data_IF_005260607173
#
_entry.id   IF_005260607173
#
_cell.length_a   1.000
_cell.length_b   1.000
_cell.length_c   1.000
_cell.angle_alpha   90.00
_cell.angle_beta   90.00
_cell.angle_gamma   90.00
#
_symmetry.space_group_name_H-M   'P 1'
#
loop_
_entity.id
_entity.type
_entity.pdbx_description
1 polymer ?
#
# COMPACT_ATOMS: atom_id res chain seq x y z
N UNK A 1 20.74 7.27 13.17
CA UNK A 1 19.17 7.38 13.48
C UNK A 1 18.21 6.54 14.17
N UNK A 2 17.41 7.24 14.52
CA UNK A 2 16.38 6.03 15.03
C UNK A 2 14.96 6.11 14.08
N UNK A 3 14.03 5.29 14.37
CA UNK A 3 12.86 4.92 13.61
C UNK A 3 12.08 4.87 14.54
N UNK A 4 10.83 5.60 14.43
CA UNK A 4 9.69 5.44 15.44
C UNK A 4 8.66 5.06 14.51
N UNK A 5 8.17 3.52 15.15
CA UNK A 5 6.55 3.57 14.48
C UNK A 5 5.37 4.44 15.58
N UNK A 6 4.34 4.69 15.15
CA UNK A 6 3.74 5.74 15.79
C UNK A 6 2.19 4.84 15.11
N UNK A 7 1.15 4.16 15.70
CA UNK A 7 0.64 3.54 15.60
C UNK A 7 -0.55 3.43 16.40
N UNK A 8 -2.47 3.32 16.33
CA UNK A 8 -3.38 4.20 16.99
C UNK A 8 -4.04 2.66 17.31
N UNK A 9 -4.12 1.64 16.49
CA UNK A 9 -4.51 0.48 16.22
C UNK A 9 -4.04 -1.03 15.84
N UNK A 10 -4.23 -1.97 15.51
CA UNK A 10 -4.10 -3.00 14.51
C UNK A 10 -4.21 -2.63 13.23
N UNK A 11 -5.57 -1.81 13.32
CA UNK A 11 -5.87 -1.91 11.92
C UNK A 11 -5.86 -0.09 11.46
N UNK A 12 -5.23 0.45 12.24
CA UNK A 12 -4.41 1.95 11.07
C UNK A 12 -3.14 1.72 10.64
N UNK A 13 -3.19 2.42 9.91
CA UNK A 13 -1.92 2.95 9.18
C UNK A 13 -1.01 3.49 10.25
N UNK A 14 0.45 3.32 9.90
CA UNK A 14 1.65 3.73 10.73
C UNK A 14 1.97 4.85 10.02
N UNK A 15 2.22 5.80 11.20
CA UNK A 15 3.49 7.01 11.12
C UNK A 15 4.66 6.66 11.62
N UNK A 16 5.54 7.18 10.54
CA UNK A 16 7.03 7.24 10.93
C UNK A 16 7.82 8.13 11.33
N UNK A 17 8.11 8.56 12.34
CA UNK A 17 9.45 9.41 13.10
C UNK A 17 11.03 8.44 12.27
N UNK A 18 11.16 9.53 11.96
CA UNK A 18 13.25 9.72 11.17
C UNK A 18 13.57 10.40 11.59
N UNK A 19 14.13 10.29 12.65
CA UNK A 19 15.10 11.41 13.66
C UNK A 19 16.59 10.99 14.24
N UNK A 20 17.19 12.16 14.07
CA UNK A 20 18.47 12.28 15.35
C UNK A 20 18.47 12.89 16.13
N UNK A 21 19.31 13.60 16.90
CA UNK A 21 19.30 14.21 18.67
C UNK A 21 18.84 15.56 18.46
N UNK A 22 18.66 15.92 16.89
CA UNK A 22 18.64 17.49 16.98
C UNK A 22 17.57 17.83 15.96
N UNK A 23 17.02 16.73 14.94
CA UNK A 23 16.18 17.12 13.74
C UNK A 23 15.39 15.85 13.52
N UNK A 24 14.45 16.01 12.50
CA UNK A 24 14.13 14.63 12.25
C UNK A 24 12.76 15.34 11.14
N UNK A 25 11.90 13.99 10.83
CA UNK A 25 10.57 14.30 10.14
C UNK A 25 9.60 12.67 10.11
N UNK A 26 9.01 13.28 9.63
CA UNK A 26 7.50 12.25 9.42
C UNK A 26 7.42 11.93 8.08
N UNK A 27 6.95 10.14 8.04
CA UNK A 27 5.99 10.10 7.03
C UNK A 27 4.81 9.37 7.72
N UNK A 28 3.88 9.99 6.44
CA UNK A 28 2.46 9.80 7.13
C UNK A 28 2.07 10.21 8.17
N UNK A 29 0.35 10.52 8.57
CA UNK A 29 -0.05 11.33 9.21
C UNK A 29 -1.07 10.62 10.17
N UNK A 30 -1.35 9.14 8.92
CA UNK A 30 -2.52 8.32 9.79
C UNK A 30 -3.49 8.70 9.41
N UNK A 31 -4.73 7.90 9.65
CA UNK A 31 -6.20 8.48 9.39
C UNK A 31 -7.05 9.31 10.68
N UNK A 32 -6.98 9.19 11.55
CA UNK A 32 -7.55 9.46 12.99
C UNK A 32 -7.27 10.35 13.88
N UNK A 33 -7.99 11.64 14.44
CA UNK A 33 -7.68 12.50 15.02
C UNK A 33 -6.98 12.30 16.34
N UNK A 34 -6.90 10.90 16.54
CA UNK A 34 -6.34 10.67 18.18
C UNK A 34 -4.60 9.81 17.48
N UNK A 35 -4.41 9.60 16.16
CA UNK A 35 -3.55 9.13 15.76
C UNK A 35 -2.74 10.67 15.32
N UNK A 36 -2.92 11.75 15.31
CA UNK A 36 -1.87 13.12 15.23
C UNK A 36 -1.95 13.18 16.03
N UNK A 37 -2.26 13.01 17.26
CA UNK A 37 -2.28 13.90 18.97
C UNK A 37 -0.81 12.68 18.79
N UNK A 38 -1.50 11.37 19.24
CA UNK A 38 -0.30 10.57 19.19
C UNK A 38 1.06 10.81 18.75
N UNK A 39 0.86 11.01 17.20
CA UNK A 39 2.24 11.48 16.63
C UNK A 39 2.82 12.15 17.42
N UNK A 40 1.90 13.84 17.39
CA UNK A 40 2.95 15.14 17.72
C UNK A 40 2.97 15.02 19.32
N UNK A 41 2.64 14.12 20.09
CA UNK A 41 3.17 13.59 21.85
C UNK A 41 4.09 12.90 21.45
N UNK A 42 4.09 11.75 20.79
CA UNK A 42 5.48 11.22 20.18
C UNK A 42 6.94 11.81 19.82
N UNK A 43 6.11 12.84 18.78
CA UNK A 43 7.62 13.51 18.99
C UNK A 43 7.79 14.36 19.47
N UNK A 44 7.20 15.26 20.58
CA UNK A 44 7.61 16.32 21.70
C UNK A 44 8.45 15.60 22.93
N UNK A 45 8.20 13.83 23.00
CA UNK A 45 8.56 13.50 24.04
C UNK A 45 9.93 12.86 23.26
N UNK A 46 10.33 13.43 22.00
CA UNK A 46 11.83 12.76 21.45
C UNK A 46 12.64 13.89 21.51
N UNK A 47 11.93 15.08 20.97
CA UNK A 47 12.72 16.58 21.17
C UNK A 47 12.37 17.70 22.25
N UNK A 48 13.69 18.61 22.04
CA UNK A 48 13.58 19.41 22.98
C UNK A 48 12.10 20.10 22.63
N UNK A 49 11.51 21.06 23.56
CA UNK A 49 10.48 22.09 23.30
C UNK A 49 10.59 22.91 22.37
N UNK A 50 10.10 23.11 21.24
CA UNK A 50 9.69 23.95 20.00
C UNK A 50 10.42 23.33 19.00
N UNK A 51 11.23 22.25 19.40
CA UNK A 51 12.15 21.66 18.37
C UNK A 51 11.05 20.63 17.12
N UNK A 52 10.45 21.59 15.72
CA UNK A 52 9.38 20.96 14.79
C UNK A 52 10.15 19.98 13.61
N UNK A 53 9.28 19.39 13.09
CA UNK A 53 9.61 17.96 12.45
C UNK A 53 10.05 19.17 11.15
N UNK A 54 11.40 18.56 10.67
CA UNK A 54 11.46 19.61 8.90
C UNK A 54 10.96 19.38 7.68
N UNK A 55 10.00 18.31 7.63
CA UNK A 55 8.87 18.13 6.94
C UNK A 55 8.28 17.29 7.56
N UNK A 56 7.33 16.64 6.27
CA UNK A 56 6.25 15.38 6.35
C UNK A 56 6.24 14.56 5.34
N UNK A 57 6.60 13.61 5.04
CA UNK A 57 6.28 13.27 3.42
C UNK A 57 5.25 12.25 3.54
N UNK A 58 4.47 12.32 2.77
CA UNK A 58 2.84 11.14 2.03
C UNK A 58 3.23 10.38 1.30
N UNK A 59 3.79 8.97 1.26
CA UNK A 59 3.53 7.80 0.74
C UNK A 59 3.12 7.50 -0.09
N UNK A 60 1.56 7.83 -0.25
CA UNK A 60 0.27 8.03 -0.81
C UNK A 60 -0.59 8.79 -0.11
N UNK A 61 -1.49 9.25 -1.60
CA UNK A 61 -2.29 9.99 -1.33
C UNK A 61 -3.71 9.47 -0.45
N UNK A 62 -3.45 8.33 0.34
CA UNK A 62 -4.94 7.80 0.76
C UNK A 62 -5.49 8.62 1.88
N UNK A 63 -6.59 8.71 2.37
CA UNK A 63 -7.06 9.13 3.27
C UNK A 63 -6.28 8.82 4.71
N UNK A 64 -6.38 7.46 4.77
CA UNK A 64 -5.37 7.37 5.89
C UNK A 64 -4.32 7.29 6.09
N UNK A 65 -3.36 7.99 5.62
CA UNK A 65 -2.01 8.69 5.69
C UNK A 65 -1.89 10.17 5.83
N UNK A 66 -3.45 10.98 5.67
CA UNK A 66 -3.04 11.95 5.40
C UNK A 66 -4.05 12.79 6.90
N UNK A 67 -4.90 12.16 7.22
CA UNK A 67 -6.23 12.73 7.75
C UNK A 67 -5.73 12.90 8.89
N UNK A 68 -4.90 12.58 10.13
CA UNK A 68 -4.03 12.82 11.39
C UNK A 68 -3.36 14.31 10.68
N UNK A 69 -3.52 14.92 9.69
CA UNK A 69 -2.49 15.70 9.93
C UNK A 69 -3.05 17.46 10.33
N UNK A 70 -4.50 17.57 10.35
CA UNK A 70 -4.75 17.88 11.47
C UNK A 70 -4.71 18.30 12.78
N UNK A 71 -4.71 17.14 13.46
CA UNK A 71 -4.76 17.24 14.96
C UNK A 71 -3.54 17.08 15.29
N UNK A 72 -2.39 16.38 14.07
CA UNK A 72 -1.08 16.67 14.42
C UNK A 72 -0.09 18.03 14.62
N UNK A 73 -0.84 18.95 13.77
CA UNK A 73 -0.61 20.81 13.86
C UNK A 73 -1.04 20.93 14.89
N UNK A 74 -2.32 21.10 15.37
CA UNK A 74 -3.22 20.88 16.51
C UNK A 74 -2.60 20.73 17.77
N UNK A 75 -1.41 19.63 17.85
CA UNK A 75 -1.02 19.10 18.97
C UNK A 75 0.53 19.77 19.10
N UNK A 76 1.29 19.83 17.90
CA UNK A 76 2.57 20.62 17.92
C UNK A 76 2.12 22.42 17.82
N UNK A 77 0.64 22.34 18.07
CA UNK A 77 0.47 23.84 18.11
C UNK A 77 1.27 25.09 17.21
N UNK A 78 1.04 24.43 15.86
CA UNK A 78 1.58 25.04 14.32
C UNK A 78 0.48 25.31 13.43
N UNK A 79 0.06 26.46 12.77
CA UNK A 79 -0.85 26.66 11.76
C UNK A 79 -0.24 25.60 10.54
N UNK A 80 1.07 25.69 10.53
CA UNK A 80 1.34 25.17 9.41
C UNK A 80 2.78 24.28 9.62
N UNK A 81 3.18 23.01 8.45
CA UNK A 81 4.52 22.04 8.24
C UNK A 81 4.58 22.26 7.00
N UNK A 82 6.09 22.09 6.20
CA UNK A 82 6.35 21.73 5.32
C UNK A 82 5.53 20.02 4.95
N UNK A 83 4.85 20.06 4.49
CA UNK A 83 4.07 19.12 3.78
C UNK A 83 4.31 18.65 2.40
N UNK A 84 4.59 16.74 1.92
CA UNK A 84 4.78 17.00 0.49
C UNK A 84 4.08 15.50 -0.07
N UNK A 85 4.00 15.78 -1.00
CA UNK A 85 3.97 14.45 -2.30
C UNK A 85 4.54 14.28 -3.16
N UNK A 86 4.88 13.52 -3.81
CA UNK A 86 6.16 13.06 -5.11
C UNK A 86 5.67 13.39 -5.88
N UNK A 87 4.49 13.78 -6.77
CA UNK A 87 4.45 13.98 -7.81
C UNK A 87 2.74 14.72 -7.64
N UNK A 88 2.58 15.92 -9.16
CA UNK A 88 1.00 16.54 -9.03
C UNK A 88 -0.14 15.61 -9.24
N UNK A 89 0.41 14.42 -9.93
CA UNK A 89 -0.72 13.32 -9.37
C UNK A 89 -1.05 12.76 -8.78
N UNK A 90 -0.42 12.63 -7.11
CA UNK A 90 -0.83 12.30 -5.98
C UNK A 90 -1.25 13.55 -5.48
N UNK A 91 -1.22 14.78 -6.03
CA UNK A 91 -1.88 15.68 -5.63
C UNK A 91 -2.98 15.71 -5.56
N UNK A 92 -3.77 15.13 -7.40
CA UNK A 92 -4.86 14.94 -7.55
C UNK A 92 -5.84 14.21 -7.03
N UNK A 93 -4.89 12.92 -7.18
CA UNK A 93 -5.43 12.14 -6.16
C UNK A 93 -6.17 12.05 -4.95
N UNK A 94 -5.15 12.59 -3.99
CA UNK A 94 -5.63 13.38 -2.62
C UNK A 94 -6.96 13.96 -2.90
N UNK A 95 -7.36 15.18 -3.85
CA UNK A 95 -8.14 16.14 -4.09
C UNK A 95 -9.57 15.10 -4.18
N UNK A 96 -9.25 14.38 -5.23
CA UNK A 96 -10.18 13.35 -5.77
C UNK A 96 -10.91 12.22 -4.43
N UNK A 97 -10.31 11.79 -3.35
CA UNK A 97 -10.40 11.28 -1.99
C UNK A 97 -11.16 12.30 -1.37
N UNK A 98 -10.69 13.00 -0.91
CA UNK A 98 -10.67 14.05 -0.17
C UNK A 98 -12.72 14.70 -0.86
N UNK A 99 -12.47 14.75 -1.76
CA UNK A 99 -14.05 15.15 -2.72
C UNK A 99 -14.99 14.13 -2.42
N UNK A 100 -14.59 12.55 -2.74
CA UNK A 100 -15.42 11.53 -2.34
C UNK A 100 -15.78 11.28 -0.45
N UNK A 101 -14.89 11.69 -0.28
CA UNK A 101 -15.42 11.66 1.51
C UNK A 101 -16.07 12.81 1.63
N UNK A 102 -16.14 14.17 1.35
CA UNK A 102 -17.11 15.33 1.52
C UNK A 102 -18.57 14.95 0.93
N UNK A 103 -18.65 14.08 0.03
CA UNK A 103 -19.77 13.35 -0.52
C UNK A 103 -20.36 12.40 0.32
N UNK A 104 -20.04 11.84 0.72
CA UNK A 104 -20.05 9.81 1.12
C UNK A 104 -20.65 10.26 2.49
N UNK A 105 -19.88 11.62 3.10
CA UNK A 105 -19.93 12.03 4.96
C UNK A 105 -19.41 11.03 5.68
N UNK A 106 -18.31 10.27 5.61
CA UNK A 106 -17.63 9.04 6.82
C UNK A 106 -17.71 10.05 8.09
N UNK A 107 -17.53 11.18 8.44
CA UNK A 107 -17.27 12.00 10.00
C UNK A 107 -19.07 11.86 10.35
N UNK A 108 -20.05 11.68 9.81
CA UNK A 108 -21.30 11.78 10.49
C UNK A 108 -21.36 10.27 10.80
N UNK A 109 -21.07 9.72 10.27
CA UNK A 109 -21.34 7.65 10.73
C UNK A 109 -20.05 6.83 11.33
N UNK A 110 -18.50 7.55 10.89
CA UNK A 110 -17.59 7.33 11.67
C UNK A 110 -17.18 7.87 12.93
N UNK A 111 -17.90 6.93 14.30
CA UNK A 111 -17.09 7.70 15.80
C UNK A 111 -16.06 8.05 15.61
N UNK A 112 -15.00 7.22 14.86
CA UNK A 112 -13.47 7.49 14.91
C UNK A 112 -13.07 9.00 14.24
N UNK A 113 -14.08 9.48 13.32
CA UNK A 113 -13.58 10.38 12.18
C UNK A 113 -13.79 12.06 12.90
N UNK A 114 -12.85 12.67 13.23
CA UNK A 114 -13.27 13.93 14.22
C UNK A 114 -13.62 15.20 12.73
N UNK A 115 -15.04 15.50 12.91
CA UNK A 115 -15.23 17.02 12.02
C UNK A 115 -14.39 18.02 11.47
N UNK A 116 -13.56 17.76 12.50
CA UNK A 116 -12.41 19.10 12.49
C UNK A 116 -11.69 18.33 11.07
N UNK A 117 -11.25 17.22 10.87
CA UNK A 117 -10.72 16.67 9.73
C UNK A 117 -11.28 16.39 8.94
N UNK A 118 -12.33 16.66 8.09
CA UNK A 118 -13.17 17.22 7.16
C UNK A 118 -12.85 18.11 6.37
N UNK A 119 -12.86 17.90 4.83
CA UNK A 119 -12.21 18.63 3.86
C UNK A 119 -12.94 20.04 3.85
N UNK A 120 -14.14 20.00 4.69
CA UNK A 120 -14.91 21.46 4.76
C UNK A 120 -14.30 22.64 6.02
N UNK A 121 -13.66 21.86 6.81
CA UNK A 121 -13.13 21.99 7.95
C UNK A 121 -11.57 22.45 7.95
N UNK A 122 -10.86 21.87 7.23
CA UNK A 122 -9.64 21.69 6.69
C UNK A 122 -9.40 21.77 5.07
N UNK A 123 -8.42 22.62 4.69
CA UNK A 123 -7.97 22.96 3.32
C UNK A 123 -7.22 22.22 3.29
N UNK A 124 -6.59 20.93 2.80
CA UNK A 124 -5.48 20.07 3.05
C UNK A 124 -4.43 20.41 1.91
N UNK A 125 -5.08 21.41 0.63
CA UNK A 125 -4.12 21.69 -0.49
C UNK A 125 -3.57 23.08 -0.17
N UNK A 126 -4.19 23.56 1.02
CA UNK A 126 -3.04 25.22 1.49
C UNK A 126 -1.83 24.28 2.43
N UNK A 127 -1.89 23.29 2.56
CA UNK A 127 -0.73 22.62 3.58
C UNK A 127 -0.11 21.45 2.66
N UNK A 128 -0.54 21.02 1.64
CA UNK A 128 0.16 20.16 1.07
C UNK A 128 0.59 20.65 -0.19
N UNK A 129 2.55 20.05 -0.74
CA UNK A 129 2.73 20.84 -2.00
C UNK A 129 3.47 19.76 -2.53
N UNK A 130 3.51 19.77 -4.04
CA UNK A 130 4.39 18.87 -5.36
C UNK A 130 5.79 18.85 -4.26
N UNK A 131 6.83 17.94 -4.21
CA UNK A 131 7.57 17.61 -3.89
C UNK A 131 8.38 18.31 -5.32
N UNK A 132 9.02 19.21 -4.93
CA UNK A 132 10.04 19.84 -6.62
C UNK A 132 11.43 20.08 -6.07
N UNK A 133 12.08 19.61 -5.06
CA UNK A 133 13.55 19.27 -4.89
C UNK A 133 13.99 18.25 -3.94
N UNK A 134 15.37 17.65 -3.93
CA UNK A 134 15.65 16.95 -3.38
C UNK A 134 15.44 17.01 -1.86
N UNK A 135 14.79 15.82 -1.24
CA UNK A 135 15.02 16.30 0.36
C UNK A 135 16.81 15.87 0.79
N UNK A 136 17.04 16.53 1.63
CA UNK A 136 18.48 16.30 2.71
C UNK A 136 18.27 16.27 3.94
N UNK A 137 18.77 15.59 5.02
CA UNK A 137 18.26 16.02 6.83
C UNK A 137 19.56 15.26 7.23
N UNK A 138 19.83 15.60 8.47
CA UNK A 138 21.40 15.07 9.25
C UNK A 138 22.68 15.16 8.49
N UNK A 139 22.85 16.87 8.31
CA UNK A 139 24.39 16.66 7.80
C UNK A 139 24.40 16.35 6.31
N UNK A 140 23.15 16.14 5.50
CA UNK A 140 23.17 15.78 3.84
C UNK A 140 23.51 14.54 4.07
N UNK A 141 22.45 14.15 5.01
CA UNK A 141 21.72 12.82 4.36
C UNK A 141 20.45 13.01 3.46
N UNK A 142 20.87 11.89 2.15
CA UNK A 142 20.29 12.00 1.20
C UNK A 142 19.22 11.24 1.31
N UNK A 143 17.81 11.81 1.11
CA UNK A 143 17.13 11.18 1.27
C UNK A 143 16.27 10.80 -0.11
N UNK A 144 15.99 9.58 -0.89
CA UNK A 144 15.75 8.70 -1.84
C UNK A 144 14.52 8.69 -1.87
N UNK A 145 13.65 9.67 -2.85
CA UNK A 145 12.06 9.53 -2.84
C UNK A 145 11.96 8.87 -4.15
N UNK A 146 11.60 7.51 -3.71
CA UNK A 146 11.32 6.57 -5.09
C UNK A 146 9.82 6.46 -5.59
N UNK A 147 9.44 7.09 -7.01
CA UNK A 147 8.29 7.45 -7.16
C UNK A 147 7.61 6.66 -8.55
N UNK A 148 6.77 7.28 -9.20
CA UNK A 148 6.64 7.28 -10.94
C UNK A 148 5.66 5.65 -10.99
N UNK A 149 5.96 5.19 -10.01
CA UNK A 149 5.07 3.59 -10.33
C UNK A 149 4.19 3.42 -11.46
N UNK A 150 3.66 2.57 -12.24
CA UNK A 150 2.71 2.11 -12.91
C UNK A 150 1.84 1.99 -11.50
N UNK A 151 0.24 1.72 -11.82
CA UNK A 151 -0.97 2.48 -11.00
C UNK A 151 -0.73 0.68 -10.42
N UNK A 152 -0.80 1.00 -9.16
CA UNK A 152 -0.40 -0.42 -8.48
C UNK A 152 -1.19 -0.49 -7.40
N UNK A 153 -0.99 -0.50 -6.12
CA UNK A 153 -2.21 -0.64 -4.61
C UNK A 153 -2.30 0.90 -5.12
N UNK A 154 -1.93 2.16 -4.91
CA UNK A 154 -2.43 3.13 -5.82
C UNK A 154 -2.00 3.55 -6.78
N UNK A 155 -2.62 4.88 -7.55
CA UNK A 155 -2.46 5.36 -9.02
C UNK A 155 -1.38 5.84 -8.01
N UNK A 156 -1.03 6.81 -7.67
CA UNK A 156 0.48 7.52 -7.18
C UNK A 156 0.70 6.79 -6.32
N UNK A 157 1.80 5.64 -6.14
CA UNK A 157 2.69 5.61 -5.27
C UNK A 157 3.96 6.58 -4.76
N UNK A 158 4.65 6.43 -3.70
CA UNK A 158 5.59 6.63 -3.73
C UNK A 158 6.28 5.78 -2.50
N UNK A 159 7.70 5.80 -2.40
CA UNK A 159 8.53 5.04 -1.26
C UNK A 159 9.77 5.98 -1.01
N UNK A 160 10.43 6.21 0.31
CA UNK A 160 11.07 6.70 0.70
C UNK A 160 12.66 5.18 1.02
N UNK A 161 13.65 5.59 0.60
CA UNK A 161 14.63 5.57 0.95
C UNK A 161 15.96 6.10 1.14
N UNK A 162 16.50 5.49 2.72
CA UNK A 162 17.69 5.65 3.52
C UNK A 162 18.87 5.15 3.49
N UNK A 163 19.97 5.43 2.39
CA UNK A 163 20.90 4.44 2.52
C UNK A 163 21.92 4.60 3.68
N UNK A 164 21.85 5.06 4.21
CA UNK A 164 23.16 5.52 5.30
C UNK A 164 22.56 4.31 6.81
N UNK A 165 20.98 3.65 6.83
CA UNK A 165 20.34 2.90 7.82
C UNK A 165 19.89 1.78 7.19
N UNK A 166 20.15 1.52 5.68
CA UNK A 166 19.51 0.69 4.68
C UNK A 166 17.64 0.67 5.04
N UNK A 167 17.09 1.78 5.18
CA UNK A 167 15.59 1.72 5.15
C UNK A 167 14.74 2.12 4.24
N UNK A 168 13.91 0.89 3.84
CA UNK A 168 12.82 1.62 3.29
C UNK A 168 11.62 1.79 3.44
N UNK A 169 10.42 2.89 3.39
CA UNK A 169 9.63 3.08 3.77
C UNK A 169 8.77 2.69 2.75
N UNK A 170 7.88 1.79 2.34
CA UNK A 170 7.43 1.45 0.97
C UNK A 170 6.18 2.21 0.66
N UNK A 171 5.33 2.42 1.76
CA UNK A 171 3.33 2.80 1.96
C UNK A 171 3.55 2.01 2.32
N UNK A 172 2.04 1.30 1.28
CA UNK A 172 1.16 0.37 0.96
C UNK A 172 1.23 -0.70 0.04
N UNK A 173 3.02 -0.40 -0.83
CA UNK A 173 3.11 -1.10 -1.55
C UNK A 173 3.88 -2.38 -1.28
N UNK A 174 4.13 -2.36 -0.11
CA UNK A 174 4.61 -3.47 0.69
C UNK A 174 3.61 -3.75 2.13
N UNK A 175 3.04 -5.05 2.18
CA UNK A 175 2.86 -5.20 3.98
C UNK A 175 3.55 -6.36 4.50
N UNK A 176 3.13 -5.98 5.91
CA UNK A 176 3.60 -7.62 6.63
C UNK A 176 2.28 -8.07 7.03
N UNK A 177 2.14 -8.77 6.67
CA UNK A 177 0.64 -10.01 6.51
C UNK A 177 -0.17 -10.03 5.54
N UNK A 178 -1.03 -9.03 5.19
CA UNK A 178 -2.15 -8.54 3.94
C UNK A 178 -2.54 -7.82 3.53
N UNK A 179 -2.89 -7.22 2.26
CA UNK A 179 -3.77 -6.03 1.80
C UNK A 179 -5.06 -6.40 1.26
N UNK A 180 -6.02 -5.78 1.06
CA UNK A 180 -7.12 -5.70 0.28
C UNK A 180 -6.82 -4.98 -0.86
N UNK A 181 -6.27 -5.75 -2.06
CA UNK A 181 -6.15 -5.58 -3.54
C UNK A 181 -7.58 -5.10 -3.88
N UNK A 182 -8.20 -5.21 -3.69
CA UNK A 182 -9.60 -5.21 -4.17
C UNK A 182 -10.80 -3.92 -3.22
N UNK A 183 -10.58 -2.50 -3.57
CA UNK A 183 -11.78 -1.54 -3.36
C UNK A 183 -13.24 -2.12 -3.11
N UNK A 184 -13.43 -1.42 -2.58
CA UNK A 184 -14.85 -1.37 -2.58
C UNK A 184 -15.91 -0.29 -3.32
N UNK A 185 -15.14 0.63 -3.54
CA UNK A 185 -15.28 1.64 -4.69
C UNK A 185 -15.06 1.33 -6.11
N UNK A 186 -16.34 1.41 -7.11
CA UNK A 186 -15.80 1.60 -8.89
C UNK A 186 -14.82 2.14 -9.10
N UNK A 187 -14.30 3.12 -8.78
CA UNK A 187 -13.15 3.99 -8.91
C UNK A 187 -11.95 3.25 -9.03
N UNK A 188 -11.96 2.37 -8.24
CA UNK A 188 -10.20 1.99 -7.93
C UNK A 188 -9.72 0.91 -8.86
N UNK A 189 -8.52 0.81 -9.22
CA UNK A 189 -8.57 -0.10 -10.73
C UNK A 189 -8.24 -1.66 -10.11
N UNK A 190 -9.10 -1.82 -9.74
CA UNK A 190 -9.55 -3.35 -10.03
C UNK A 190 -8.80 -4.62 -11.00
N UNK A 191 -8.10 -3.86 -11.66
CA UNK A 191 -8.50 -4.66 -12.98
C UNK A 191 -6.86 -5.50 -13.03
N UNK A 192 -7.03 -6.85 -13.68
CA UNK A 192 -5.52 -7.68 -13.88
C UNK A 192 -4.36 -7.07 -14.16
N UNK A 193 -4.73 -6.17 -14.34
CA UNK A 193 -2.97 -5.14 -15.18
C UNK A 193 -2.24 -4.67 -14.18
N UNK A 194 -3.12 -4.14 -13.20
CA UNK A 194 -2.26 -3.43 -11.80
C UNK A 194 -2.03 -4.59 -10.97
N UNK A 195 -2.48 -5.50 -9.98
CA UNK A 195 -2.17 -6.26 -9.50
C UNK A 195 -0.95 -6.97 -10.31
N UNK A 196 -0.84 -6.98 -11.78
CA UNK A 196 0.19 -7.63 -12.83
C UNK A 196 1.23 -5.97 -12.26
N UNK A 197 1.12 -4.60 -12.24
CA UNK A 197 2.29 -3.85 -11.78
C UNK A 197 2.85 -3.81 -10.63
N UNK A 198 1.91 -4.33 -9.74
CA UNK A 198 2.09 -4.36 -7.91
C UNK A 198 3.03 -5.72 -7.97
N UNK A 199 2.75 -6.83 -8.58
CA UNK A 199 3.71 -7.53 -8.64
C UNK A 199 4.96 -7.29 -9.44
N UNK A 200 5.07 -6.87 -10.68
CA UNK A 200 6.25 -6.02 -11.26
C UNK A 200 7.28 -5.06 -10.14
N UNK A 201 7.00 -4.05 -9.86
CA UNK A 201 7.05 -3.14 -8.37
C UNK A 201 7.75 -4.43 -7.57
N UNK A 202 7.12 -4.79 -6.79
CA UNK A 202 7.81 -5.85 -5.95
C UNK A 202 9.31 -6.63 -6.58
N UNK A 203 9.17 -7.11 -7.50
CA UNK A 203 10.08 -8.00 -8.11
C UNK A 203 11.17 -7.50 -8.87
N UNK A 204 11.18 -5.68 -9.01
CA UNK A 204 12.15 -4.72 -8.97
C UNK A 204 12.58 -4.27 -7.66
N UNK A 205 12.10 -4.17 -6.56
CA UNK A 205 12.65 -3.98 -5.43
C UNK A 205 13.81 -5.40 -5.07
N UNK A 206 13.86 -6.43 -5.01
CA UNK A 206 14.20 -7.56 -5.06
C UNK A 206 15.27 -7.72 -5.73
N UNK A 207 15.59 -6.74 -6.80
CA UNK A 207 16.95 -6.23 -7.63
C UNK A 207 17.75 -4.73 -7.39
N UNK A 208 16.92 -4.00 -6.84
CA UNK A 208 17.33 -2.54 -6.28
C UNK A 208 17.80 -2.02 -4.90
N UNK A 209 17.30 -3.13 -3.85
CA UNK A 209 17.74 -2.99 -2.36
C UNK A 209 18.71 -4.25 -2.18
N UNK A 210 19.82 -4.03 -1.46
CA UNK A 210 20.29 -4.50 -0.81
C UNK A 210 19.11 -5.87 -0.04
N UNK A 211 19.56 -7.37 0.54
CA UNK A 211 19.27 -7.81 1.07
C UNK A 211 19.01 -7.81 2.98
N UNK A 212 19.93 -6.75 3.27
CA UNK A 212 20.31 -6.16 4.92
C UNK A 212 19.22 -4.76 4.74
N UNK A 213 17.96 -4.16 3.88
CA UNK A 213 17.49 -3.57 3.58
C UNK A 213 16.32 -4.07 4.75
N UNK A 214 15.75 -2.79 5.70
CA UNK A 214 14.70 -3.25 6.60
C UNK A 214 13.32 -2.66 5.75
N UNK A 215 12.33 -3.09 5.57
CA UNK A 215 11.12 -2.68 5.30
C UNK A 215 10.07 -2.05 6.06
N UNK A 216 9.69 -1.06 5.84
CA UNK A 216 9.04 -0.30 6.95
C UNK A 216 7.32 0.28 6.36
N UNK A 217 6.70 -0.39 6.38
CA UNK A 217 5.08 -0.79 5.71
C UNK A 217 4.36 0.58 5.94
N UNK A 218 3.39 1.02 5.23
CA UNK A 218 2.45 1.88 6.37
C UNK A 218 1.42 1.34 7.20
N UNK A 219 0.98 -0.48 6.36
CA UNK A 219 0.14 -1.00 8.06
C UNK A 219 0.71 -2.33 8.25
N UNK A 220 1.04 -2.64 9.65
CA UNK A 220 1.65 -3.79 10.10
C UNK A 220 2.14 -3.22 11.06
N UNK A 221 2.93 -3.88 11.81
CA UNK A 221 3.52 -3.72 13.46
C UNK A 221 5.04 -3.69 13.22
N UNK A 222 6.07 -2.86 13.14
CA UNK A 222 7.36 -3.12 13.17
C UNK A 222 7.53 -2.68 11.49
N UNK A 223 8.84 -2.64 11.66
CA UNK A 223 9.68 -3.38 10.00
C UNK A 223 9.50 -4.67 10.32
N UNK A 224 9.43 -5.70 8.65
CA UNK A 224 9.56 -6.46 8.42
C UNK A 224 10.65 -6.78 9.49
N UNK A 225 10.47 -8.46 10.32
CA UNK A 225 10.85 -9.15 10.97
C UNK A 225 11.65 -10.48 10.21
N UNK A 226 10.77 -10.55 9.03
CA UNK A 226 11.58 -11.27 7.87
C UNK A 226 12.40 -10.77 7.24
N UNK A 227 13.23 -11.48 6.49
CA UNK A 227 14.16 -10.91 5.49
C UNK A 227 13.99 -9.96 4.31
N UNK A 228 14.70 -9.07 3.81
CA UNK A 228 13.95 -8.84 2.66
C UNK A 228 13.53 -9.39 1.87
N UNK A 229 13.96 -10.28 1.31
CA UNK A 229 14.00 -11.60 0.31
C UNK A 229 12.57 -12.03 0.20
N UNK A 230 12.37 -12.56 1.66
CA UNK A 230 11.26 -13.12 2.12
C UNK A 230 9.89 -12.13 2.15
N UNK A 231 9.99 -11.06 2.81
CA UNK A 231 9.06 -9.77 2.72
C UNK A 231 8.00 -9.51 1.53
N UNK A 232 9.10 -9.55 0.49
CA UNK A 232 9.06 -9.25 -1.40
C UNK A 232 8.30 -10.49 -1.69
N UNK A 233 9.04 -11.86 -1.39
CA UNK A 233 8.63 -12.91 -2.14
C UNK A 233 7.02 -13.32 -1.72
N UNK A 234 6.38 -13.06 -0.26
CA UNK A 234 5.17 -13.28 0.21
C UNK A 234 4.48 -12.54 -0.06
N UNK A 235 4.60 -11.07 -0.33
CA UNK A 235 3.78 -10.17 -0.69
C UNK A 235 3.39 -10.62 -2.28
N UNK A 236 4.38 -11.24 -3.36
CA UNK A 236 4.03 -11.72 -4.67
C UNK A 236 3.32 -12.73 -4.58
N UNK A 237 3.60 -13.81 -3.69
CA UNK A 237 2.92 -15.15 -3.65
C UNK A 237 1.23 -14.34 -3.23
N UNK A 238 1.40 -13.70 -2.48
CA UNK A 238 -0.11 -13.32 -1.75
C UNK A 238 -0.66 -12.45 -3.20
N UNK A 239 0.01 -11.91 -3.85
CA UNK A 239 -1.02 -10.71 -4.90
C UNK A 239 -1.38 -11.83 -6.23
N UNK A 240 -0.68 -13.34 -6.46
CA UNK A 240 -0.56 -14.17 -7.12
C UNK A 240 -1.93 -15.13 -6.83
N UNK A 241 -1.55 -15.46 -5.75
CA UNK A 241 -2.64 -15.91 -5.54
C UNK A 241 -4.29 -15.53 -5.38
N UNK A 242 -3.86 -14.02 -5.13
CA UNK A 242 -5.27 -13.25 -5.30
C UNK A 242 -6.29 -13.18 -5.94
N UNK A 243 -4.81 -12.86 -7.14
CA UNK A 243 -5.07 -12.72 -8.78
C UNK A 243 -5.81 -13.88 -8.99
N UNK A 244 -5.07 -14.89 -9.15
CA UNK A 244 -5.95 -16.13 -9.28
C UNK A 244 -7.07 -16.35 -8.48
N UNK A 245 -7.80 -16.01 -7.86
CA UNK A 245 -8.61 -16.08 -6.71
C UNK A 245 -9.52 -15.50 -7.62
N UNK A 246 -9.81 -14.05 -7.52
CA UNK A 246 -10.17 -13.00 -7.75
C UNK A 246 -10.85 -13.01 -9.41
N UNK A 247 -9.87 -13.32 -10.36
CA UNK A 247 -10.06 -13.32 -12.21
C UNK A 247 -10.13 -14.45 -12.63
N UNK A 248 -10.23 -15.71 -11.71
CA UNK A 248 -10.60 -16.96 -12.23
C UNK A 248 -11.72 -17.15 -12.01
N UNK A 249 -12.07 -16.73 -11.07
CA UNK A 249 -13.65 -17.58 -10.34
C UNK A 249 -14.85 -16.84 -10.68
N UNK A 250 -15.81 -17.68 -11.03
CA UNK A 250 -17.30 -17.04 -10.80
C UNK A 250 -18.13 -17.58 -9.47
N UNK A 251 -17.30 -17.89 -9.02
CA UNK A 251 -18.12 -18.60 -7.51
C UNK A 251 -17.62 -17.90 -6.46
N UNK A 252 -18.46 -16.38 -6.31
CA UNK A 252 -18.81 -15.18 -5.23
C UNK A 252 -17.98 -16.09 -3.97
N UNK A 253 -19.48 -17.31 -3.36
CA UNK A 253 -19.41 -17.81 -2.14
C UNK A 253 -17.90 -18.90 -1.87
N UNK A 254 -17.18 -19.69 -3.16
CA UNK A 254 -15.81 -19.98 -2.56
C UNK A 254 -15.01 -19.17 -2.61
N UNK A 255 -14.52 -17.76 -3.37
CA UNK A 255 -13.70 -16.95 -3.09
C UNK A 255 -14.15 -16.31 -1.86
N UNK A 256 -15.25 -16.04 -1.05
CA UNK A 256 -15.53 -15.66 -0.21
C UNK A 256 -14.96 -16.44 1.37
N UNK A 257 -15.19 -17.90 0.99
CA UNK A 257 -15.20 -18.80 2.27
C UNK A 257 -13.40 -18.81 2.39
N UNK A 258 -12.60 -18.87 1.11
CA UNK A 258 -11.71 -18.80 0.92
C UNK A 258 -10.56 -17.59 1.28
N UNK A 259 -11.28 -16.47 1.61
CA UNK A 259 -10.33 -15.21 2.24
C UNK A 259 -11.13 -15.43 3.34
N UNK A 260 -12.20 -16.07 3.70
CA UNK A 260 -12.17 -15.55 5.40
C UNK A 260 -11.14 -16.66 5.68
N UNK A 261 -10.72 -17.89 5.55
CA UNK A 261 -10.13 -19.14 5.96
C UNK A 261 -8.28 -17.84 6.00
N UNK A 262 -8.22 -17.24 5.01
CA UNK A 262 -6.77 -16.69 4.83
C UNK A 262 -6.71 -15.09 5.78
N UNK A 263 -7.83 -14.57 5.49
CA UNK A 263 -8.22 -13.11 6.82
C UNK A 263 -8.62 -13.55 7.95
N UNK A 264 -9.05 -14.51 8.68
CA UNK A 264 -9.47 -14.69 9.88
C UNK A 264 -9.53 -13.86 10.78
N UNK A 265 -8.05 -13.25 10.96
CA UNK A 265 -7.59 -12.10 11.81
C UNK A 265 -7.55 -10.81 11.19
N UNK A 266 -8.29 -10.24 10.02
CA UNK A 266 -8.09 -8.78 9.35
C UNK A 266 -9.86 -8.35 9.80
N UNK A 267 -9.59 -7.03 10.62
CA UNK A 267 -10.39 -6.66 11.02
C UNK A 267 -11.44 -5.75 9.65
N UNK A 268 -11.20 -5.66 8.79
CA UNK A 268 -11.53 -5.03 7.93
C UNK A 268 -12.29 -6.32 6.46
N UNK A 269 -12.34 -7.40 7.52
CA UNK A 269 -12.85 -8.38 6.24
C UNK A 269 -13.96 -8.17 5.88
N UNK A 270 -15.05 -7.77 6.49
CA UNK A 270 -16.52 -7.15 6.72
C UNK A 270 -17.42 -6.91 5.68
N UNK A 271 -16.09 -5.20 5.68
CA UNK A 271 -16.67 -4.34 4.51
C UNK A 271 -16.15 -4.53 3.48
N UNK A 272 -15.01 -5.26 3.32
CA UNK A 272 -14.42 -5.90 2.35
C UNK A 272 -15.61 -7.37 1.36
N UNK A 273 -15.63 -7.75 2.13
CA UNK A 273 -16.79 -9.05 1.76
C UNK A 273 -17.87 -8.29 0.89
N UNK A 274 -18.53 -8.00 1.51
CA UNK A 274 -19.39 -7.42 0.72
C UNK A 274 -19.24 -6.61 -1.00
N UNK A 275 -18.05 -6.09 -0.57
CA UNK A 275 -17.73 -5.48 -2.46
C UNK A 275 -17.13 -6.38 -2.97
N UNK A 276 -15.94 -7.38 -2.23
CA UNK A 276 -15.59 -8.34 -3.04
C UNK A 276 -16.77 -9.16 -3.64
N UNK A 277 -17.41 -9.44 -2.79
CA UNK A 277 -18.47 -10.26 -3.53
C UNK A 277 -19.67 -10.16 -4.77
N UNK A 278 -19.70 -8.75 -5.05
CA UNK A 278 -20.57 -8.13 -6.02
C UNK A 278 -18.85 -7.94 -7.12
N UNK A 279 -17.81 -8.12 -6.96
CA UNK A 279 -16.90 -7.60 -7.89
C UNK A 279 -16.45 -8.86 -8.73
N UNK A 280 -16.08 -9.95 -7.81
CA UNK A 280 -15.49 -11.33 -7.99
C UNK A 280 -16.54 -11.88 -9.38
N UNK A 281 -17.50 -11.57 -9.67
CA UNK A 281 -18.06 -12.31 -11.07
C UNK A 281 -17.54 -10.96 -11.92
N UNK A 282 -17.37 -9.63 -11.85
CA UNK A 282 -17.22 -9.06 -12.76
C UNK A 282 -15.84 -8.74 -13.24
N UNK A 283 -15.16 -9.24 -12.05
CA UNK A 283 -13.52 -9.44 -12.36
C UNK A 283 -13.70 -10.89 -13.43
N UNK A 284 -14.10 -11.46 -13.07
CA UNK A 284 -13.72 -13.09 -13.97
C UNK A 284 -14.62 -12.28 -15.19
N UNK A 285 -15.71 -11.97 -15.71
CA UNK A 285 -15.94 -11.58 -16.61
C UNK A 285 -15.70 -11.09 -17.55
N UNK A 286 -14.56 -10.26 -16.84
CA UNK A 286 -13.69 -9.14 -17.47
C UNK A 286 -12.40 -10.17 -18.33
N UNK A 287 -12.07 -11.03 -17.53
CA UNK A 287 -11.08 -11.85 -18.42
C UNK A 287 -11.64 -12.92 -19.41
N UNK A 288 -12.79 -12.65 -20.06
CA UNK A 288 -13.31 -13.85 -21.19
C UNK A 288 -14.16 -14.84 -20.13
N UNK A 289 -14.50 -15.00 -18.86
CA UNK A 289 -15.09 -15.60 -18.38
C UNK A 289 -16.93 -15.65 -18.88
N UNK A 290 -17.28 -16.66 -18.82
CA UNK A 290 -18.94 -17.28 -18.71
C UNK A 290 -19.39 -17.45 -17.26
N UNK A 291 -19.37 -16.60 -16.77
CA UNK A 291 -20.10 -16.45 -15.07
C UNK A 291 -21.82 -16.57 -16.10
N UNK A 292 -22.50 -17.07 -15.25
CA UNK A 292 -23.74 -17.20 -15.05
C UNK A 292 -24.25 -17.67 -13.78
N UNK A 293 -25.21 -17.14 -13.14
CA UNK A 293 -26.03 -17.67 -12.06
C UNK A 293 -26.39 -18.58 -11.84
N UNK A 294 -26.30 -19.96 -12.84
CA UNK A 294 -26.90 -20.97 -11.91
C UNK A 294 -25.63 -22.04 -12.46
N UNK A 295 -24.14 -21.67 -12.66
CA UNK A 295 -23.54 -22.77 -12.81
C UNK A 295 -21.98 -22.13 -11.91
N UNK A 296 -21.58 -22.81 -11.55
CA UNK A 296 -20.14 -22.42 -10.71
C UNK A 296 -19.47 -23.46 -12.07
N UNK A 297 -18.57 -22.44 -13.23
CA UNK A 297 -17.91 -22.16 -13.96
C UNK A 297 -16.79 -21.51 -13.69
N UNK A 298 -16.15 -22.61 -13.50
CA UNK A 298 -14.53 -21.52 -13.62
C UNK A 298 -13.85 -21.55 -15.02
N UNK A 299 -13.31 -20.29 -15.13
CA UNK A 299 -12.82 -19.72 -16.37
C UNK A 299 -11.43 -21.48 -16.23
N UNK A 300 -11.95 -21.75 -17.73
CA UNK A 300 -11.01 -23.14 -17.76
C UNK A 300 -9.53 -22.76 -18.13
N UNK A 301 -9.24 -23.27 -16.76
CA UNK A 301 -8.04 -23.62 -16.48
C UNK A 301 -7.24 -22.61 -15.60
N UNK A 302 -7.07 -22.40 -14.37
CA UNK A 302 -5.76 -21.30 -13.71
C UNK A 302 -4.63 -21.48 -14.33
N UNK A 303 -4.52 -21.11 -15.77
CA UNK A 303 -2.99 -20.88 -15.96
C UNK A 303 -2.61 -19.22 -15.75
N UNK A 304 -2.14 -19.21 -14.64
CA UNK A 304 -2.20 -17.58 -13.89
C UNK A 304 -1.38 -16.70 -15.31
N UNK A 305 -2.00 -15.76 -16.10
CA UNK A 305 -1.32 -15.04 -17.09
C UNK A 305 -0.08 -14.93 -16.65
N UNK A 306 1.41 -14.45 -17.10
CA UNK A 306 2.49 -14.41 -16.76
C UNK A 306 2.02 -12.76 -16.70
N UNK A 307 1.95 -12.35 -15.83
CA UNK A 307 2.39 -10.86 -15.40
C UNK A 307 3.74 -9.92 -16.11
N UNK A 308 3.46 -9.46 -17.86
CA UNK A 308 4.88 -9.02 -18.30
C UNK A 308 4.74 -7.56 -17.58
N UNK A 309 5.78 -7.66 -16.82
CA UNK A 309 5.90 -5.96 -16.53
C UNK A 309 6.64 -5.01 -17.67
N UNK A 310 5.71 -4.08 -18.06
CA UNK A 310 6.24 -3.17 -19.17
C UNK A 310 6.87 -1.75 -18.65
N UNK A 311 7.23 -1.42 -17.97
CA UNK A 311 8.58 -0.46 -17.40
C UNK A 311 7.61 1.17 -18.56
N UNK A 312 7.15 2.03 -17.89
CA UNK A 312 6.61 3.14 -18.90
C UNK A 312 7.90 3.92 -18.61
N UNK A 313 8.35 4.05 -20.21
CA UNK A 313 9.39 5.08 -20.57
C UNK A 313 10.65 5.52 -20.30
N UNK A 314 11.64 5.05 -20.89
CA UNK A 314 13.28 5.32 -21.05
C UNK A 314 13.42 6.77 -20.62
N UNK A 315 12.40 7.85 -20.53
CA UNK A 315 12.36 9.18 -21.04
C UNK A 315 12.35 10.31 -20.33
N UNK A 316 12.33 10.06 -18.66
CA UNK A 316 11.71 11.27 -17.97
C UNK A 316 13.39 11.43 -17.09
N UNK A 317 13.98 12.52 -16.88
CA UNK A 317 15.54 12.73 -16.59
C UNK A 317 15.45 12.53 -15.09
N UNK A 318 16.77 12.58 -14.88
CA UNK A 318 17.59 12.57 -14.11
C UNK A 318 16.89 13.52 -12.76
N UNK A 319 16.77 12.81 -11.77
CA UNK A 319 16.80 13.05 -10.09
C UNK A 319 16.20 11.87 -9.48
N UNK A 320 15.39 11.06 -9.93
CA UNK A 320 14.74 9.67 -9.00
C UNK A 320 15.47 8.73 -9.54
N UNK A 321 16.13 7.69 -8.73
CA UNK A 321 16.26 6.32 -8.86
C UNK A 321 15.69 5.37 -9.82
N UNK A 322 15.93 5.59 -10.90
CA UNK A 322 14.91 4.65 -11.87
C UNK A 322 15.36 2.94 -11.55
N UNK A 323 14.77 1.98 -11.22
CA UNK A 323 14.31 1.02 -11.15
C UNK A 323 14.95 0.47 -12.08
N UNK A 324 16.72 -0.52 -11.84
CA UNK A 324 16.72 -1.48 -13.04
C UNK A 324 15.93 -2.41 -13.74
N UNK A 325 15.90 -2.02 -14.85
CA UNK A 325 15.02 -3.07 -15.54
C UNK A 325 15.68 -4.31 -16.31
N UNK A 326 16.96 -4.65 -16.11
CA UNK A 326 17.60 -5.56 -16.41
C UNK A 326 17.67 -6.73 -15.61
N UNK A 327 17.41 -6.60 -14.41
CA UNK A 327 17.34 -7.92 -13.35
C UNK A 327 16.02 -8.66 -13.09
N UNK A 328 15.15 -7.99 -13.81
CA UNK A 328 13.62 -8.51 -14.10
C UNK A 328 13.65 -9.61 -15.09
N UNK A 329 14.49 -9.21 -16.13
CA UNK A 329 14.61 -10.58 -16.78
C UNK A 329 14.65 -12.58 -16.04
N UNK A 330 16.03 -11.53 -15.43
CA UNK A 330 16.77 -13.13 -14.91
C UNK A 330 16.26 -13.59 -13.59
N UNK A 331 15.32 -13.00 -13.21
CA UNK A 331 14.77 -14.06 -11.80
C UNK A 331 13.87 -14.15 -12.54
N UNK A 332 12.86 -13.90 -13.36
CA UNK A 332 11.51 -14.21 -13.94
C UNK A 332 12.00 -15.60 -14.50
N UNK A 333 13.23 -16.38 -14.87
CA UNK A 333 13.22 -17.66 -15.89
C UNK A 333 13.21 -18.70 -14.60
N UNK A 334 14.28 -18.28 -13.54
CA UNK A 334 14.54 -19.18 -12.20
C UNK A 334 13.16 -19.40 -11.10
N UNK A 335 12.61 -18.38 -11.20
CA UNK A 335 11.16 -18.47 -9.82
C UNK A 335 10.15 -19.22 -10.69
N UNK A 336 10.49 -19.58 -12.44
CA UNK A 336 9.01 -20.45 -12.48
C UNK A 336 8.98 -21.68 -12.14
N UNK A 337 10.15 -22.42 -11.64
CA UNK A 337 9.75 -23.67 -11.80
C UNK A 337 9.68 -23.79 -9.91
N UNK A 338 10.51 -23.46 -8.82
CA UNK A 338 9.51 -23.70 -7.57
C UNK A 338 7.99 -23.37 -7.67
N UNK A 339 7.80 -21.91 -8.16
CA UNK A 339 6.21 -21.49 -8.06
C UNK A 339 5.79 -22.82 -8.42
N UNK A 340 6.13 -23.56 -9.69
CA UNK A 340 5.11 -24.36 -10.51
C UNK A 340 4.76 -25.66 -9.28
N UNK A 341 6.09 -26.03 -8.31
CA UNK A 341 5.35 -27.22 -7.64
C UNK A 341 4.73 -26.54 -6.45
N UNK A 342 4.72 -25.83 -6.00
CA UNK A 342 3.96 -25.29 -4.62
C UNK A 342 2.28 -25.03 -5.50
N UNK A 343 2.28 -24.19 -6.45
CA UNK A 343 0.91 -24.30 -6.95
C UNK A 343 0.26 -25.79 -7.71
N UNK A 344 1.01 -26.84 -7.90
CA UNK A 344 0.92 -28.04 -8.34
C UNK A 344 -0.30 -28.73 -7.07
N UNK A 345 0.61 -28.19 -5.40
CA UNK A 345 0.16 -28.63 -4.55
C UNK A 345 -1.33 -27.89 -3.95
N UNK A 346 -1.26 -26.73 -4.14
CA UNK A 346 -2.35 -26.15 -3.79
C UNK A 346 -3.33 -26.24 -4.99
N UNK A 347 -3.28 -26.93 -6.32
CA UNK A 347 -4.07 -26.88 -7.13
C UNK A 347 -4.81 -28.45 -6.77
N UNK A 348 -3.66 -29.39 -5.90
CA UNK A 348 -4.59 -30.97 -5.81
C UNK A 348 -5.09 -30.47 -4.81
N UNK A 349 -4.46 -29.57 -3.85
CA UNK A 349 -5.63 -29.38 -2.55
C UNK A 349 -7.09 -28.90 -2.81
N UNK A 350 -7.26 -27.72 -4.11
CA UNK A 350 -8.06 -27.64 -4.63
C UNK A 350 -8.87 -29.03 -5.06
N UNK A 351 -8.75 -30.03 -6.05
CA UNK A 351 -9.11 -30.63 -6.18
C UNK A 351 -9.97 -31.08 -5.81
N UNK A 352 -8.98 -31.75 -4.28
CA UNK A 352 -9.83 -32.75 -3.87
C UNK A 352 -10.89 -31.92 -2.78
N UNK A 353 -10.64 -30.95 -2.34
CA UNK A 353 -11.68 -30.28 -1.57
C UNK A 353 -13.37 -30.02 -3.10
N UNK A 354 -13.17 -29.95 -3.77
CA UNK A 354 -14.20 -30.57 -4.63
C UNK A 354 -14.29 -31.61 -5.29
N UNK A 355 -13.81 -32.57 -5.36
CA UNK A 355 -13.80 -33.62 -5.35
C UNK A 355 -15.19 -34.25 -4.23
N UNK A 356 -14.31 -33.90 -3.23
CA UNK A 356 -15.20 -34.49 -2.55
C UNK A 356 -16.11 -34.02 -1.57
N UNK A 357 -16.73 -32.59 -1.86
CA UNK A 357 -17.63 -31.73 -1.56
C UNK A 357 -18.88 -32.28 -2.68
N UNK A 358 -18.58 -32.95 -3.91
CA UNK A 358 -19.69 -33.32 -4.88
C UNK A 358 -20.06 -34.80 -4.71
N UNK A 359 -19.23 -35.23 -3.54
CA UNK A 359 -19.66 -36.79 -3.12
C UNK A 359 -20.65 -36.84 -1.65
#
# INVERSE_FOLDING_TARGET
>A
MNIIQVRVSNDSSNSWIVQNENEGFIIDCGCYWEHGLMLGKTWREKFSNGTLPSFIFLTHPHPDNILGLVSLLNELNVTQLPVYVSNSGALNEMNYWLEIWRRVNPFETSILLDQRQSPDQFLYNDHIKVLDHPLSIFSDEEIHIISNFPIAESIHSSMIYIPSVEALFTGDLVVVRSHLFVSPSDTYPDSDNHVCNWIGILQSLSCTFPESTLIYPAHGDGPSTMSFSDTIETNIRWLTYMRALVFNSCNTTFVMRILEDVFRNYSNIEQSRASLANRIPQSAMAMGCKCSQNSPNTCGGLQPPTCQFIPKNKTQSLESIALPIGCIHQKLFSSSLHLKIEYSILFIILLINIIFNIF
#
